data_IF_110909782818
#
_entry.id   IF_110909782818
#
_cell.length_a   1.000
_cell.length_b   1.000
_cell.length_c   1.000
_cell.angle_alpha   90.00
_cell.angle_beta   90.00
_cell.angle_gamma   90.00
#
_symmetry.space_group_name_H-M   'P 1'
#
loop_
_entity.id
_entity.type
_entity.pdbx_description
1 polymer ?
#
# COMPACT_ATOMS: atom_id res chain seq x y z
N UNK A 1 9.43 -13.42 4.46
CA UNK A 1 8.30 -13.89 4.14
C UNK A 1 7.04 -13.25 4.54
N UNK A 2 6.37 -12.96 2.99
CA UNK A 2 4.81 -12.43 3.27
C UNK A 2 4.19 -13.25 4.30
N UNK A 3 3.25 -12.67 5.38
CA UNK A 3 1.90 -13.20 6.03
C UNK A 3 1.77 -12.79 7.52
N UNK A 4 0.72 -12.86 7.95
CA UNK A 4 0.56 -12.56 9.37
C UNK A 4 1.31 -12.21 11.16
N UNK A 5 2.32 -13.59 10.83
CA UNK A 5 3.64 -13.49 11.53
C UNK A 5 4.87 -12.80 11.28
N UNK A 6 4.85 -12.33 9.77
CA UNK A 6 6.09 -11.76 9.16
C UNK A 6 5.96 -10.57 8.77
N UNK A 7 5.78 -10.16 7.18
CA UNK A 7 5.59 -8.95 7.06
C UNK A 7 4.16 -8.74 6.07
N UNK A 8 3.39 -7.63 6.20
CA UNK A 8 2.49 -7.56 5.76
C UNK A 8 2.83 -6.54 5.01
N UNK A 9 1.70 -6.39 3.67
CA UNK A 9 1.93 -5.54 2.56
C UNK A 9 0.62 -4.51 2.37
N UNK A 10 0.57 -3.41 1.74
CA UNK A 10 -0.21 -2.66 1.67
C UNK A 10 0.13 -1.68 -0.08
N UNK A 11 -1.14 -1.39 -0.41
CA UNK A 11 -0.61 -0.39 -1.60
C UNK A 11 -1.58 0.38 -1.97
N UNK A 12 -0.95 1.66 -2.53
CA UNK A 12 -1.70 3.32 -2.76
C UNK A 12 -1.13 3.08 -4.43
N UNK A 13 -2.10 3.33 -5.14
CA UNK A 13 -1.81 3.41 -6.57
C UNK A 13 -1.83 5.06 -6.74
N UNK A 14 -1.09 5.77 -7.38
CA UNK A 14 -1.52 7.18 -7.91
C UNK A 14 -0.96 7.31 -9.17
N UNK A 15 -1.40 8.91 -9.66
CA UNK A 15 -1.34 9.52 -10.94
C UNK A 15 -1.73 11.17 -10.63
N UNK A 16 -2.93 10.97 -11.42
CA UNK A 16 -3.90 12.37 -11.02
C UNK A 16 -4.66 12.58 -9.97
N UNK A 17 -4.88 11.51 -9.33
CA UNK A 17 -5.27 11.02 -7.45
C UNK A 17 -4.62 9.91 -7.38
N UNK A 18 -4.60 9.88 -5.88
CA UNK A 18 -3.69 8.76 -5.14
C UNK A 18 -5.38 8.24 -4.36
N UNK A 19 -5.29 6.12 -4.73
CA UNK A 19 -6.25 5.98 -3.88
C UNK A 19 -5.22 4.64 -3.19
N UNK A 20 -6.17 4.39 -2.26
CA UNK A 20 -5.38 2.98 -1.17
C UNK A 20 -6.37 2.08 -1.97
N UNK A 21 -5.17 1.12 -2.74
CA UNK A 21 -5.58 0.12 -3.58
C UNK A 21 -5.91 -0.98 -2.45
N UNK A 22 -5.19 -1.23 -1.25
CA UNK A 22 -5.88 -2.37 -0.40
C UNK A 22 -4.60 -2.07 0.61
N UNK A 23 -5.49 -2.52 1.98
CA UNK A 23 -4.58 -2.52 3.22
C UNK A 23 -3.24 -3.87 3.71
N UNK A 24 -2.76 -3.06 4.79
CA UNK A 24 -1.90 -4.29 5.02
C UNK A 24 -2.64 -5.87 5.64
N UNK A 25 -3.94 -5.83 6.23
CA UNK A 25 -5.04 -6.65 6.10
C UNK A 25 -4.99 -7.70 5.73
N UNK A 26 -5.24 -7.37 3.74
CA UNK A 26 -6.08 -7.85 3.01
C UNK A 26 -5.18 -8.94 2.50
N UNK A 27 -4.02 -9.10 2.08
CA UNK A 27 -3.87 -10.23 2.09
C UNK A 27 -2.42 -10.53 2.84
N UNK A 28 -2.82 -11.91 3.34
CA UNK A 28 -1.96 -12.53 4.06
C UNK A 28 -1.36 -13.93 3.21
N UNK A 29 -1.41 -13.78 2.46
CA UNK A 29 -0.40 -15.32 1.87
C UNK A 29 0.20 -14.53 0.51
N UNK A 30 1.74 -14.99 0.07
CA UNK A 30 2.56 -14.30 -1.07
C UNK A 30 1.78 -14.44 -2.52
N UNK A 31 0.68 -15.54 -2.10
CA UNK A 31 -0.13 -15.94 -3.89
C UNK A 31 -1.35 -14.73 -3.97
N UNK A 32 -1.98 -14.38 -3.05
CA UNK A 32 -2.92 -13.33 -2.85
C UNK A 32 -2.28 -12.27 -3.20
N UNK A 33 -1.09 -11.78 -2.41
CA UNK A 33 -0.72 -10.49 -2.79
C UNK A 33 -0.08 -10.32 -4.19
N UNK A 34 0.34 -11.10 -5.05
CA UNK A 34 0.84 -10.93 -5.90
C UNK A 34 0.04 -11.38 -7.08
N UNK A 35 -0.66 -12.03 -6.84
CA UNK A 35 -2.62 -11.83 -7.87
C UNK A 35 -2.47 -9.97 -7.40
N UNK A 36 -2.82 -9.93 -6.69
CA UNK A 36 -3.39 -8.07 -6.35
C UNK A 36 -2.86 -7.34 -6.99
N UNK A 37 -1.48 -7.69 -6.89
CA UNK A 37 -0.47 -6.67 -7.46
C UNK A 37 -0.41 -6.66 -8.77
N UNK A 38 -0.70 -8.18 -9.52
CA UNK A 38 -0.56 -7.87 -10.97
C UNK A 38 -1.97 -7.39 -11.32
N UNK A 39 -3.08 -6.85 -10.85
CA UNK A 39 -4.20 -6.97 -11.47
C UNK A 39 -4.67 -5.23 -10.87
N UNK A 40 -3.26 -4.55 -10.60
CA UNK A 40 -3.25 -3.28 -10.03
C UNK A 40 -3.77 -2.46 -11.18
N UNK A 41 -4.66 -1.41 -11.17
CA UNK A 41 -5.04 -0.93 -12.55
C UNK A 41 -3.76 0.16 -13.01
N UNK A 42 -3.43 0.34 -13.86
CA UNK A 42 -3.02 1.50 -14.49
C UNK A 42 -3.55 2.30 -14.79
N UNK A 43 -2.57 4.21 -14.14
CA UNK A 43 -3.34 5.29 -14.01
C UNK A 43 -2.59 5.67 -14.74
N UNK A 44 -3.12 6.58 -15.63
CA UNK A 44 -2.73 7.29 -16.96
C UNK A 44 -2.49 8.20 -16.86
N UNK A 45 -2.10 9.63 -16.00
CA UNK A 45 -2.14 11.23 -16.11
C UNK A 45 -0.62 11.65 -15.36
N UNK A 46 -1.13 12.17 -14.58
CA UNK A 46 0.27 13.36 -13.48
C UNK A 46 0.55 12.21 -13.20
N UNK A 47 1.59 13.03 -11.85
CA UNK A 47 2.30 12.69 -10.71
C UNK A 47 1.82 13.52 -9.47
N UNK A 48 1.14 12.57 -8.89
CA UNK A 48 0.47 13.09 -7.47
C UNK A 48 1.11 12.54 -6.45
N UNK A 49 2.16 12.56 -5.85
CA UNK A 49 3.23 11.68 -5.16
C UNK A 49 3.00 12.42 -3.78
N UNK A 50 2.73 13.49 -3.19
CA UNK A 50 2.35 14.34 -2.10
C UNK A 50 0.55 13.52 -1.61
N UNK A 51 -0.40 13.78 -2.39
CA UNK A 51 -1.08 13.51 -2.22
C UNK A 51 -0.97 11.83 -1.53
N UNK A 52 -0.57 10.82 -2.07
CA UNK A 52 -0.26 9.34 -2.07
C UNK A 52 0.47 9.32 -0.97
N UNK A 53 1.56 9.81 -0.37
CA UNK A 53 1.87 10.35 1.23
C UNK A 53 0.94 10.35 2.05
N UNK A 54 0.20 11.58 1.35
CA UNK A 54 -0.91 11.73 2.71
C UNK A 54 -2.08 10.59 2.92
N UNK A 55 -2.23 9.93 1.59
CA UNK A 55 -2.87 8.56 2.16
C UNK A 55 -1.88 7.98 3.31
N UNK A 56 -0.70 7.53 3.10
CA UNK A 56 -0.28 7.00 4.16
C UNK A 56 -0.22 7.50 5.66
N UNK A 57 -0.26 8.76 5.71
CA UNK A 57 0.20 9.74 6.99
C UNK A 57 -1.01 10.23 7.53
N UNK A 58 -1.96 10.91 7.46
CA UNK A 58 -3.56 11.08 7.11
C UNK A 58 -4.10 9.87 7.28
N UNK A 59 -4.43 9.71 5.98
CA UNK A 59 -5.46 8.31 5.60
C UNK A 59 -5.43 7.42 6.09
N UNK A 60 -4.64 6.80 7.05
CA UNK A 60 -4.59 5.69 7.87
C UNK A 60 -3.66 4.25 7.23
N UNK A 61 -2.82 4.09 6.15
CA UNK A 61 -2.02 3.24 5.70
C UNK A 61 -1.51 2.26 7.41
N UNK A 62 -1.12 3.24 7.92
CA UNK A 62 -0.24 2.38 9.39
C UNK A 62 -1.24 2.33 10.58
N UNK A 63 -2.69 2.43 10.13
CA UNK A 63 -3.41 2.42 11.60
C UNK A 63 -3.83 1.01 11.62
N UNK A 64 -3.61 0.14 13.36
CA UNK A 64 -4.55 -0.87 13.79
C UNK A 64 -5.79 -1.35 12.70
N UNK A 65 -6.79 -0.63 12.46
CA UNK A 65 -7.99 -0.60 11.16
C UNK A 65 -7.12 -1.41 10.15
N UNK A 66 -6.27 -0.56 9.59
CA UNK A 66 -5.75 -1.02 8.65
C UNK A 66 -4.61 -2.33 8.13
N UNK A 67 -4.66 -2.78 9.60
CA UNK A 67 -4.12 -3.94 9.92
C UNK A 67 -2.25 -3.90 10.24
N UNK A 68 -2.23 -2.68 10.50
CA UNK A 68 -0.68 -2.56 11.31
C UNK A 68 0.07 -2.89 12.24
N UNK A 69 0.99 -3.42 13.25
CA UNK A 69 1.19 -3.81 14.24
C UNK A 69 2.42 -2.44 14.64
N UNK A 70 1.46 -2.71 16.07
CA UNK A 70 2.50 -1.80 16.67
C UNK A 70 4.39 -1.55 17.25
N UNK A 71 4.17 -3.18 17.22
CA UNK A 71 5.82 -3.34 17.50
C UNK A 71 6.09 -3.73 16.13
N UNK A 72 5.67 -3.61 14.83
CA UNK A 72 6.78 -3.76 13.50
C UNK A 72 7.02 -2.49 12.93
N UNK A 73 8.29 -2.66 12.41
CA UNK A 73 8.91 -1.49 11.68
C UNK A 73 7.64 -1.01 9.96
N UNK A 74 7.59 0.12 10.20
CA UNK A 74 7.25 0.58 9.26
C UNK A 74 7.84 1.44 7.82
N UNK A 75 7.88 0.76 6.89
CA UNK A 75 8.47 1.02 5.71
C UNK A 75 7.28 1.66 4.46
N UNK A 76 7.82 2.66 3.88
CA UNK A 76 7.01 3.25 2.77
C UNK A 76 8.04 2.82 1.31
N UNK A 77 8.14 2.39 0.56
CA UNK A 77 8.55 2.32 -0.89
C UNK A 77 8.03 3.06 -2.03
N UNK A 78 8.29 3.99 -2.25
CA UNK A 78 8.27 4.38 -3.09
C UNK A 78 8.52 4.25 -4.41
N UNK A 79 7.63 4.17 -5.84
CA UNK A 79 8.06 3.77 -7.21
C UNK A 79 7.67 4.88 -7.88
N UNK A 80 8.64 5.53 -8.41
CA UNK A 80 8.49 7.33 -9.05
C UNK A 80 9.53 7.09 -10.34
N UNK A 81 8.49 7.51 -11.56
CA UNK A 81 10.14 8.31 -12.58
C UNK A 81 10.50 9.42 -12.65
N UNK A 82 10.04 10.57 -11.89
CA UNK A 82 10.18 11.80 -11.41
C UNK A 82 9.28 12.88 -10.55
#
# INVERSE_FOLDING_TARGET
KIGPKNVLVGAIVFSQIAQKYFDLKDHKTFADLRKALIDTPYMSYTTNTDQALDLITKDGMFTEAAGARSYASKIVIVVTDG
#
